data_IF_349430880111
#
_entry.id   IF_349430880111
#
_cell.length_a   1.000
_cell.length_b   1.000
_cell.length_c   1.000
_cell.angle_alpha   90.00
_cell.angle_beta   90.00
_cell.angle_gamma   90.00
#
_symmetry.space_group_name_H-M   'P 1'
#
loop_
_entity.id
_entity.type
_entity.pdbx_description
1 polymer ?
#
# COMPACT_ATOMS: atom_id res chain seq x y z
N UNK A 1 31.13 -3.28 4.88
CA UNK A 1 29.75 -4.72 4.43
C UNK A 1 28.79 -5.09 5.45
N UNK A 2 27.55 -4.27 5.76
CA UNK A 2 27.00 -5.26 6.44
C UNK A 2 26.57 -6.69 5.91
N UNK A 3 26.08 -7.63 6.58
CA UNK A 3 25.35 -8.74 6.30
C UNK A 3 24.14 -8.87 5.41
N UNK A 4 23.06 -7.50 5.63
CA UNK A 4 22.40 -6.73 4.23
C UNK A 4 22.89 -6.57 2.68
N UNK A 5 24.31 -5.75 3.08
CA UNK A 5 24.78 -5.21 2.15
C UNK A 5 25.01 -6.87 0.97
N UNK A 6 25.54 -7.69 1.44
CA UNK A 6 26.09 -8.77 1.16
C UNK A 6 24.95 -9.57 0.53
N UNK A 7 23.58 -9.97 1.45
CA UNK A 7 22.78 -11.05 0.92
C UNK A 7 21.82 -10.19 -0.45
N UNK A 8 21.99 -8.63 -0.68
CA UNK A 8 21.14 -8.21 -1.64
C UNK A 8 22.26 -8.37 -2.83
N UNK A 9 23.36 -8.22 -2.33
CA UNK A 9 24.12 -8.37 -3.55
C UNK A 9 24.82 -9.95 -4.40
N UNK A 10 24.50 -10.81 -3.80
CA UNK A 10 24.27 -11.54 -4.13
C UNK A 10 22.70 -12.97 -4.64
N UNK A 11 22.12 -12.23 -4.20
CA UNK A 11 20.26 -13.19 -4.05
C UNK A 11 19.25 -11.43 -4.02
N UNK A 12 18.56 -11.90 -4.75
CA UNK A 12 17.41 -11.32 -4.62
C UNK A 12 16.53 -11.60 -3.81
N UNK A 13 15.89 -10.53 -3.22
CA UNK A 13 14.85 -11.28 -1.86
C UNK A 13 13.65 -10.38 -2.48
N UNK A 14 12.89 -11.39 -2.32
CA UNK A 14 11.33 -11.42 -3.01
C UNK A 14 10.75 -10.11 -2.20
N UNK A 15 9.62 -9.43 -3.54
CA UNK A 15 9.04 -8.14 -3.27
C UNK A 15 9.99 -6.88 -2.82
N UNK A 16 10.98 -7.03 -3.08
CA UNK A 16 12.36 -5.79 -3.09
C UNK A 16 12.84 -5.66 -4.58
N UNK A 17 13.09 -4.14 -4.78
CA UNK A 17 14.18 -3.94 -5.50
C UNK A 17 15.30 -4.31 -5.88
N UNK A 18 15.72 -4.71 -6.79
CA UNK A 18 17.53 -5.49 -7.05
C UNK A 18 18.20 -4.36 -6.53
N UNK A 19 19.27 -4.58 -5.91
CA UNK A 19 20.50 -3.37 -5.47
C UNK A 19 21.70 -3.95 -5.57
N UNK A 20 22.28 -2.85 -6.19
CA UNK A 20 23.82 -3.13 -6.50
C UNK A 20 24.55 -1.91 -5.20
N UNK A 21 25.49 -2.21 -4.99
CA UNK A 21 26.45 -1.39 -4.11
C UNK A 21 27.55 -0.59 -5.13
N UNK A 22 27.91 0.86 -5.57
CA UNK A 22 28.63 0.99 -5.96
C UNK A 22 29.45 2.53 -4.89
N UNK A 23 31.14 2.37 -5.42
CA UNK A 23 31.23 3.59 -4.58
C UNK A 23 32.02 4.67 -5.92
N UNK A 24 31.31 5.71 -5.00
CA UNK A 24 32.09 7.04 -5.67
C UNK A 24 32.83 8.09 -5.27
N UNK A 25 33.83 8.62 -5.37
CA UNK A 25 34.25 9.16 -4.34
C UNK A 25 34.57 9.28 -2.94
N UNK A 26 34.94 7.89 -3.25
CA UNK A 26 35.13 7.22 -1.73
C UNK A 26 33.71 6.83 -0.99
N UNK A 27 32.89 7.35 -1.29
CA UNK A 27 31.61 7.16 -0.83
C UNK A 27 30.44 5.97 -1.37
N UNK A 28 29.79 5.50 -0.32
CA UNK A 28 28.78 4.58 -0.52
C UNK A 28 27.54 4.59 -1.06
N UNK A 29 26.85 3.82 -2.17
CA UNK A 29 25.58 3.95 -2.79
C UNK A 29 25.23 2.63 -2.78
N UNK A 30 24.06 3.29 -3.22
CA UNK A 30 22.69 2.21 -3.30
C UNK A 30 22.17 2.30 -4.32
N UNK A 31 22.16 1.64 -5.21
CA UNK A 31 21.68 1.68 -6.80
C UNK A 31 20.59 0.76 -6.87
N UNK A 32 19.40 1.02 -7.16
CA UNK A 32 18.06 0.05 -7.12
C UNK A 32 17.76 0.17 -8.86
N UNK A 33 17.73 -1.46 -9.27
CA UNK A 33 17.52 -1.67 -10.68
C UNK A 33 15.76 -1.59 -11.03
N UNK A 34 15.05 -0.63 -11.17
CA UNK A 34 13.45 -0.26 -11.33
C UNK A 34 13.16 -0.33 -12.75
N UNK A 35 14.08 -1.13 -13.79
CA UNK A 35 13.50 -1.24 -14.90
C UNK A 35 12.23 -2.25 -14.85
N UNK A 36 11.42 -1.57 -15.56
CA UNK A 36 9.84 -2.41 -15.84
C UNK A 36 8.95 -2.10 -14.94
N UNK A 37 9.14 -1.01 -14.28
CA UNK A 37 8.71 -0.84 -13.23
C UNK A 37 7.83 0.35 -12.61
N UNK A 38 6.72 0.71 -12.46
CA UNK A 38 6.46 2.44 -12.45
C UNK A 38 6.16 2.49 -11.03
N UNK A 39 6.69 3.42 -10.45
CA UNK A 39 6.32 4.30 -9.33
C UNK A 39 4.95 4.35 -8.89
N UNK A 40 4.75 4.82 -7.62
CA UNK A 40 3.20 4.58 -7.05
C UNK A 40 2.49 5.63 -7.97
N UNK A 41 3.06 6.66 -7.61
CA UNK A 41 2.44 8.03 -8.82
C UNK A 41 2.01 7.39 -10.08
N UNK A 42 2.87 7.16 -10.99
CA UNK A 42 2.47 6.71 -11.81
C UNK A 42 1.49 5.11 -12.20
N UNK A 43 1.86 4.45 -10.82
CA UNK A 43 0.60 3.27 -10.53
C UNK A 43 -0.72 3.87 -10.64
N UNK A 44 -0.85 4.76 -9.60
CA UNK A 44 -2.33 5.66 -8.92
C UNK A 44 -2.95 5.97 -10.43
N UNK A 45 -2.16 6.58 -11.64
CA UNK A 45 -2.83 7.87 -12.45
C UNK A 45 -3.01 6.82 -13.78
N UNK A 46 -3.28 5.38 -13.24
CA UNK A 46 -3.21 4.60 -14.75
C UNK A 46 -4.65 4.30 -14.54
N UNK A 47 -5.74 4.30 -15.45
CA UNK A 47 -6.93 3.59 -15.50
C UNK A 47 -7.62 2.11 -14.94
N UNK A 48 -8.71 2.34 -14.00
CA UNK A 48 -8.84 0.94 -13.74
C UNK A 48 -8.42 0.51 -12.07
N UNK A 49 -7.69 1.65 -11.57
CA UNK A 49 -6.96 1.21 -10.24
C UNK A 49 -7.74 1.76 -8.77
N UNK A 50 -8.61 0.65 -8.70
CA UNK A 50 -9.43 0.68 -7.52
C UNK A 50 -9.20 -0.40 -6.72
N UNK A 51 -10.29 0.36 -5.77
CA UNK A 51 -9.83 -0.61 -4.16
C UNK A 51 -9.30 -1.72 -4.33
N UNK A 52 -9.77 -2.77 -5.64
CA UNK A 52 -8.42 -4.08 -4.81
C UNK A 52 -7.27 -4.01 -5.20
N UNK A 53 -7.09 -3.22 -6.34
CA UNK A 53 -5.76 -3.31 -6.43
C UNK A 53 -4.60 -2.33 -5.23
N UNK A 54 -5.19 -1.34 -4.82
CA UNK A 54 -5.03 -0.64 -3.76
C UNK A 54 -4.42 -0.85 -2.61
N UNK A 55 -5.52 -2.01 -2.26
CA UNK A 55 -5.34 -3.49 -0.99
C UNK A 55 -4.49 -3.80 -0.83
N UNK A 56 -4.59 -4.02 -1.98
CA UNK A 56 -2.85 -5.42 -2.74
C UNK A 56 -1.65 -4.91 -2.70
N UNK A 57 -1.35 -3.23 -2.85
CA UNK A 57 -0.16 -2.65 -2.24
C UNK A 57 -0.44 -2.44 -1.16
N UNK A 58 -1.09 -2.44 -0.36
CA UNK A 58 -1.07 -2.05 1.00
C UNK A 58 -0.78 -3.26 1.73
N UNK A 59 -1.23 -4.21 1.61
CA UNK A 59 -1.30 -5.81 1.61
C UNK A 59 0.37 -5.85 1.75
N UNK A 60 0.91 -5.85 0.60
CA UNK A 60 2.31 -5.90 0.26
C UNK A 60 3.21 -5.36 1.23
N UNK A 61 3.02 -4.07 1.48
CA UNK A 61 3.68 -2.95 1.76
C UNK A 61 4.04 -3.49 3.36
N UNK A 62 2.72 -4.09 4.32
CA UNK A 62 2.93 -4.31 5.47
C UNK A 62 3.42 -5.38 5.50
N UNK A 63 3.49 -6.39 4.61
CA UNK A 63 4.01 -7.80 4.87
C UNK A 63 6.04 -7.78 4.17
N UNK A 64 6.28 -6.49 3.89
CA UNK A 64 7.82 -6.26 3.51
C UNK A 64 8.72 -6.06 4.74
N UNK A 65 8.26 -6.12 6.34
CA UNK A 65 9.51 -5.93 7.15
C UNK A 65 9.63 -7.22 7.72
N UNK A 66 8.40 -7.94 8.20
CA UNK A 66 8.33 -9.31 8.28
C UNK A 66 9.21 -10.44 6.90
N UNK A 67 9.21 -10.22 5.95
CA UNK A 67 9.83 -10.22 4.96
C UNK A 67 11.27 -10.78 5.32
N UNK A 68 11.62 -9.15 5.54
CA UNK A 68 13.44 -9.01 5.80
C UNK A 68 13.70 -9.71 6.94
N UNK A 69 12.83 -9.65 8.25
CA UNK A 69 12.87 -10.83 9.30
C UNK A 69 13.10 -12.04 9.01
N UNK A 70 12.56 -12.57 8.07
CA UNK A 70 12.88 -13.90 7.75
C UNK A 70 14.02 -14.50 6.95
N UNK A 71 14.64 -13.20 6.90
CA UNK A 71 16.16 -13.47 6.09
C UNK A 71 16.96 -12.80 7.35
N UNK A 72 16.74 -12.73 8.83
CA UNK A 72 17.47 -12.28 9.79
C UNK A 72 18.17 -10.86 9.56
N UNK A 73 17.16 -9.83 8.57
CA UNK A 73 17.43 -8.67 8.57
C UNK A 73 16.75 -7.71 9.47
N UNK A 74 16.97 -6.31 9.61
CA UNK A 74 15.95 -5.65 10.47
C UNK A 74 14.94 -5.02 9.38
N UNK A 75 13.50 -5.31 9.65
CA UNK A 75 12.28 -4.90 9.28
C UNK A 75 12.16 -3.59 8.83
N UNK A 76 12.56 -2.93 9.72
CA UNK A 76 12.94 -1.22 10.12
C UNK A 76 14.00 -0.51 8.71
N UNK A 77 14.57 -1.48 8.00
CA UNK A 77 14.93 -0.97 6.93
C UNK A 77 14.28 -1.64 5.71
N UNK A 78 12.92 -1.69 5.61
CA UNK A 78 12.30 -1.18 4.56
C UNK A 78 11.77 0.38 4.40
N UNK A 79 12.16 1.07 3.59
CA UNK A 79 11.91 2.41 3.40
C UNK A 79 10.32 2.76 2.80
N UNK A 80 9.78 3.00 3.71
CA UNK A 80 7.76 3.54 3.52
C UNK A 80 8.22 4.92 3.18
N UNK A 81 8.24 4.95 1.84
CA UNK A 81 7.77 6.64 1.56
C UNK A 81 7.04 6.09 -0.11
N UNK A 82 6.29 6.89 -0.48
CA UNK A 82 5.21 6.91 -1.75
C UNK A 82 6.45 6.40 -2.97
N UNK A 83 7.75 7.55 -3.21
CA UNK A 83 8.90 6.89 -4.01
C UNK A 83 9.56 6.06 -4.25
N UNK A 84 9.27 5.08 -3.11
CA UNK A 84 9.94 3.81 -3.08
C UNK A 84 9.03 2.93 -2.95
N UNK A 85 8.03 2.67 -3.21
CA UNK A 85 7.11 1.87 -4.08
C UNK A 85 7.12 2.02 -5.47
N UNK A 86 7.16 0.28 -5.59
CA UNK A 86 7.40 0.37 -7.77
C UNK A 86 6.08 -0.90 -7.63
N UNK A 87 5.54 -0.72 -9.00
CA UNK A 87 4.43 -1.94 -9.04
C UNK A 87 5.42 -2.09 -10.78
N UNK A 88 5.49 -4.16 -10.93
CA UNK A 88 5.77 -3.99 -12.44
C UNK A 88 4.61 -4.10 -13.02
N UNK A 89 4.91 -3.39 -14.60
CA UNK A 89 4.39 -3.05 -15.51
C UNK A 89 3.40 -4.00 -15.47
N UNK A 90 3.57 -5.39 -15.81
CA UNK A 90 3.38 -6.49 -16.56
C UNK A 90 2.74 -7.42 -15.72
N UNK A 91 3.18 -7.70 -14.57
CA UNK A 91 2.77 -8.99 -13.45
C UNK A 91 2.05 -8.12 -12.30
N UNK A 92 2.14 -6.71 -11.92
CA UNK A 92 1.81 -5.65 -11.30
C UNK A 92 2.09 -6.36 -10.06
N UNK A 93 2.90 -7.00 -9.87
CA UNK A 93 3.48 -7.41 -8.38
C UNK A 93 4.33 -6.27 -8.04
N UNK A 94 4.04 -5.79 -6.36
CA UNK A 94 4.23 -4.56 -5.67
C UNK A 94 5.75 -5.03 -4.92
N UNK A 95 6.57 -3.84 -5.56
CA UNK A 95 8.36 -3.87 -4.51
C UNK A 95 8.63 -3.13 -3.99
N UNK A 96 9.08 -2.67 -2.58
CA UNK A 96 9.67 -1.84 -1.47
C UNK A 96 11.39 -1.90 -1.87
N UNK A 97 11.84 -1.15 -1.14
CA UNK A 97 13.38 -0.34 -1.61
C UNK A 97 13.71 -1.14 0.22
N UNK A 98 15.05 -2.04 0.17
CA UNK A 98 15.80 -2.38 1.32
C UNK A 98 16.49 -1.06 1.21
N UNK A 99 16.30 -0.43 2.81
CA UNK A 99 17.47 0.62 2.56
C UNK A 99 18.20 0.69 4.39
N UNK A 100 19.58 -0.15 4.31
CA UNK A 100 20.01 -0.20 5.68
C UNK A 100 19.70 1.13 6.62
N UNK A 101 19.96 1.40 7.67
CA UNK A 101 19.94 2.74 8.50
C UNK A 101 18.72 3.31 8.29
N UNK A 102 17.42 3.21 7.69
CA UNK A 102 16.52 3.68 7.39
C UNK A 102 15.95 4.43 8.15
N UNK A 103 15.35 5.62 8.23
CA UNK A 103 14.28 6.46 9.33
C UNK A 103 12.94 6.36 8.75
N UNK A 104 12.22 6.36 7.86
CA UNK A 104 10.93 6.11 7.68
C UNK A 104 10.56 4.75 7.38
N UNK A 105 10.12 4.15 8.36
CA UNK A 105 9.21 3.11 8.94
C UNK A 105 8.37 3.18 10.25
N UNK A 106 7.52 2.42 10.12
CA UNK A 106 6.26 2.01 11.17
C UNK A 106 4.83 2.71 10.55
N UNK A 107 4.35 3.11 11.43
CA UNK A 107 2.65 3.48 11.71
C UNK A 107 2.71 4.87 10.86
N UNK A 108 2.91 5.95 11.45
CA UNK A 108 3.81 7.34 10.75
C UNK A 108 4.11 7.03 9.54
N UNK A 109 4.96 6.28 9.00
CA UNK A 109 5.43 6.19 7.15
C UNK A 109 4.12 5.55 6.59
N UNK A 110 3.67 4.60 7.04
CA UNK A 110 2.16 4.08 6.59
C UNK A 110 0.77 5.19 6.34
N UNK A 111 1.09 5.85 7.23
CA UNK A 111 -0.26 6.98 7.59
C UNK A 111 0.22 7.99 6.27
N UNK A 112 1.60 8.45 6.29
CA UNK A 112 1.97 9.21 4.97
C UNK A 112 1.89 8.29 3.57
N UNK A 113 1.81 7.47 3.25
CA UNK A 113 1.63 6.53 2.04
C UNK A 113 0.25 6.77 2.02
N UNK A 114 -0.31 6.44 2.65
CA UNK A 114 -2.09 6.56 2.86
C UNK A 114 -2.54 7.87 2.01
N UNK A 115 -2.07 8.81 2.63
CA UNK A 115 -2.29 9.70 2.48
C UNK A 115 -1.87 10.81 0.96
N UNK A 116 -0.64 10.10 0.48
CA UNK A 116 -0.37 10.27 -1.03
C UNK A 116 -1.35 9.57 -1.88
N UNK A 117 -1.63 8.68 -1.18
CA UNK A 117 -2.60 7.97 -2.25
C UNK A 117 -3.94 8.67 -2.49
N UNK A 118 -4.47 9.50 -1.18
CA UNK A 118 -5.60 10.01 -1.30
C UNK A 118 -5.42 11.31 -2.06
N UNK A 119 -4.14 11.78 -1.91
CA UNK A 119 -4.17 13.46 -2.92
C UNK A 119 -4.11 12.62 -4.48
N UNK A 120 -3.52 11.35 -4.86
CA UNK A 120 -3.18 10.65 -6.64
C UNK A 120 -4.45 9.84 -6.76
N UNK A 121 -4.81 9.57 -6.24
CA UNK A 121 -6.29 8.45 -6.84
C UNK A 121 -7.16 9.25 -6.77
N UNK A 122 -8.06 8.26 -8.00
CA UNK A 122 -9.33 8.69 -8.43
C UNK A 122 -10.46 9.17 -7.35
N UNK A 123 -10.55 10.62 -7.44
CA UNK A 123 -11.20 11.08 -6.44
C UNK A 123 -12.90 11.47 -7.03
N UNK A 124 -13.38 10.67 -7.63
CA UNK A 124 -14.75 10.28 -8.00
C UNK A 124 -15.03 8.49 -7.51
N UNK A 125 -14.17 7.62 -7.26
CA UNK A 125 -14.00 6.32 -6.73
C UNK A 125 -14.16 6.22 -5.14
N UNK A 126 -15.77 6.31 -4.68
CA UNK A 126 -15.49 6.53 -3.27
C UNK A 126 -15.76 5.23 -2.45
N UNK A 127 -15.51 4.11 -3.17
CA UNK A 127 -15.12 3.04 -2.68
C UNK A 127 -13.73 3.00 -2.27
N UNK A 128 -12.77 3.19 -3.17
CA UNK A 128 -11.74 3.93 -2.71
C UNK A 128 -11.12 3.93 -1.48
N UNK A 129 -12.12 5.67 -1.80
CA UNK A 129 -11.80 6.65 -0.68
C UNK A 129 -12.04 6.15 0.47
N UNK A 130 -13.18 5.62 0.51
CA UNK A 130 -13.41 4.93 1.61
C UNK A 130 -12.27 3.68 2.58
N UNK A 131 -11.96 3.38 1.78
CA UNK A 131 -10.78 2.31 2.37
C UNK A 131 -9.66 3.09 2.63
N UNK A 132 -9.46 3.96 1.78
CA UNK A 132 -8.05 4.81 2.21
C UNK A 132 -8.27 5.54 3.41
N UNK A 133 -8.80 6.30 3.61
CA UNK A 133 -9.11 7.23 4.61
C UNK A 133 -9.53 5.84 6.02
N UNK A 134 -10.08 4.89 5.28
CA UNK A 134 -10.30 4.16 6.96
C UNK A 134 -8.52 3.48 7.21
N UNK A 135 -8.07 3.15 6.26
CA UNK A 135 -6.50 3.02 6.55
C UNK A 135 -5.55 4.24 7.34
N UNK A 136 -5.75 4.93 6.25
CA UNK A 136 -5.32 6.05 7.15
C UNK A 136 -5.38 6.50 8.55
N UNK A 137 -6.55 6.63 8.84
CA UNK A 137 -7.36 6.57 10.27
C UNK A 137 -6.64 6.07 11.02
N UNK A 138 -6.63 4.30 11.10
CA UNK A 138 -6.08 3.49 11.68
C UNK A 138 -4.87 3.74 11.78
N UNK A 139 -3.97 3.94 11.06
CA UNK A 139 -2.28 4.21 11.12
C UNK A 139 -2.05 5.15 11.91
N UNK A 140 -2.89 6.70 12.32
CA UNK A 140 -2.82 6.80 12.96
C UNK A 140 -3.19 6.51 14.39
N UNK A 141 -4.06 5.71 14.71
CA UNK A 141 -4.64 5.40 16.17
C UNK A 141 -3.50 4.98 17.10
N UNK A 142 -3.89 4.88 18.60
CA UNK A 142 -2.89 5.02 19.46
C UNK A 142 -2.31 3.44 19.32
N UNK A 143 -1.62 2.46 19.44
CA UNK A 143 -1.69 0.73 20.13
C UNK A 143 -2.40 0.16 18.70
N UNK A 144 -2.35 1.02 17.56
CA UNK A 144 -2.20 -0.04 16.26
C UNK A 144 -1.56 -1.44 16.13
N UNK A 145 -2.04 -2.43 15.64
CA UNK A 145 -1.34 -3.41 15.04
C UNK A 145 -1.42 -3.98 14.07
N UNK A 146 -0.66 -4.70 13.45
CA UNK A 146 -0.88 -5.25 12.02
C UNK A 146 -1.91 -6.21 11.95
N UNK A 147 -1.63 -6.93 13.03
CA UNK A 147 -3.26 -8.00 13.00
C UNK A 147 -4.84 -7.31 12.94
N UNK A 148 -4.67 -6.23 13.33
CA UNK A 148 -6.09 -5.36 13.06
C UNK A 148 -5.78 -4.52 12.34
N UNK A 149 -4.99 -4.28 11.57
CA UNK A 149 -4.81 -3.62 9.99
C UNK A 149 -5.23 -4.51 8.92
N UNK A 150 -4.77 -5.69 9.60
CA UNK A 150 -5.23 -7.07 8.20
C UNK A 150 -6.99 -7.21 8.89
N UNK A 151 -7.35 -7.47 9.33
CA UNK A 151 -8.49 -7.86 9.93
C UNK A 151 -9.57 -6.82 8.98
N UNK A 152 -9.14 -5.12 9.36
CA UNK A 152 -9.81 -4.48 8.93
C UNK A 152 -9.66 -4.68 7.07
N UNK A 153 -8.51 -4.52 6.52
CA UNK A 153 -8.78 -4.65 5.34
C UNK A 153 -9.29 -6.35 4.65
N UNK A 154 -9.76 -7.02 5.37
CA UNK A 154 -10.02 -8.15 5.38
C UNK A 154 -11.49 -8.17 5.25
N UNK A 155 -12.23 -7.43 6.53
CA UNK A 155 -14.04 -7.35 6.95
C UNK A 155 -14.41 -5.55 6.16
N UNK A 156 -13.63 -5.04 5.94
CA UNK A 156 -14.14 -4.22 4.59
C UNK A 156 -14.81 -4.50 3.43
N UNK A 157 -14.47 -5.67 2.71
CA UNK A 157 -15.29 -6.19 1.98
C UNK A 157 -16.74 -6.73 2.42
N UNK A 158 -17.31 -6.97 3.67
CA UNK A 158 -18.55 -7.28 4.10
C UNK A 158 -19.06 -5.92 4.32
N UNK A 159 -18.53 -4.96 4.73
CA UNK A 159 -19.44 -3.76 5.31
C UNK A 159 -19.73 -2.97 3.77
N UNK A 160 -19.08 -2.85 2.71
CA UNK A 160 -19.62 -2.43 1.54
C UNK A 160 -21.22 -3.49 0.95
N UNK A 161 -21.15 -4.78 0.89
CA UNK A 161 -22.36 -4.77 0.69
C UNK A 161 -23.31 -5.08 1.54
N UNK A 162 -23.50 -4.34 2.78
CA UNK A 162 -24.21 -4.08 3.82
C UNK A 162 -24.72 -2.69 3.54
N UNK A 163 -24.09 -1.80 3.17
CA UNK A 163 -24.13 -0.46 2.80
C UNK A 163 -25.12 -0.30 1.85
N UNK A 164 -24.66 -1.10 0.36
CA UNK A 164 -25.14 -0.98 -0.59
C UNK A 164 -26.42 -1.43 -0.55
N UNK A 165 -26.91 -2.36 0.27
CA UNK A 165 -27.83 -2.97 0.09
C UNK A 165 -29.17 -1.67 1.27
N UNK A 166 -28.49 -1.49 2.32
CA UNK A 166 -29.18 -0.14 2.77
C UNK A 166 -29.70 0.78 2.30
N UNK A 167 -28.61 1.26 0.93
CA UNK A 167 -29.15 2.27 0.14
C UNK A 167 -29.83 1.69 -0.72
N UNK A 168 -30.04 0.13 -1.43
CA UNK A 168 -30.80 -0.09 -2.36
C UNK A 168 -32.51 -0.35 -1.57
N UNK A 169 -32.73 -0.75 -0.24
CA UNK A 169 -33.62 -0.51 0.69
C UNK A 169 -34.60 0.63 0.74
N UNK A 170 -33.45 1.98 1.19
CA UNK A 170 -33.85 3.33 0.85
C UNK A 170 -34.42 3.79 -0.14
N UNK A 171 -34.24 3.63 -1.32
CA UNK A 171 -34.20 3.91 -3.03
C UNK A 171 -35.54 3.42 -3.27
N UNK A 172 -35.47 1.95 -2.61
CA UNK A 172 -36.97 1.06 -2.99
C UNK A 172 -38.22 1.58 -2.34
N UNK A 173 -37.65 2.14 -1.01
CA UNK A 173 -38.96 2.96 0.30
C UNK A 173 -39.27 4.04 -0.61
N UNK A 174 -38.83 5.02 -1.20
CA UNK A 174 -38.87 6.32 -1.31
C UNK A 174 -39.37 6.15 -2.59
N UNK A 175 -39.43 5.04 -3.37
CA UNK A 175 -40.31 4.55 -4.70
C UNK A 175 -40.93 3.96 -4.51
N UNK A 176 -41.41 3.50 -3.68
CA UNK A 176 -42.71 2.85 -3.26
C UNK A 176 -43.46 3.55 -2.20
N UNK A 177 -43.19 4.75 -1.76
CA UNK A 177 -43.94 6.29 -1.12
C UNK A 177 -44.26 7.13 -2.58
N UNK A 178 -43.28 7.18 -3.34
CA UNK A 178 -43.85 8.64 -4.25
C UNK A 178 -44.83 7.63 -5.17
N UNK A 179 -45.18 6.12 -5.42
CA UNK A 179 -46.32 5.78 -6.20
C UNK A 179 -47.18 5.52 -5.65
N UNK A 180 -47.42 5.65 -3.93
CA UNK A 180 -48.97 5.48 -3.45
C UNK A 180 -49.31 7.38 -3.21
N UNK A 181 -48.56 8.19 -3.54
CA UNK A 181 -49.07 9.13 -3.48
C UNK A 181 -49.74 9.76 -4.71
N UNK A 182 -49.47 9.09 -5.73
CA UNK A 182 -49.92 9.37 -7.25
C UNK A 182 -51.52 8.93 -7.54
N UNK A 183 -52.07 8.14 -6.71
CA UNK A 183 -53.23 7.51 -6.42
C UNK A 183 -54.03 8.62 -5.32
#
# INVERSE_FOLDING_TARGET
ENVGDKMFSYQTIPGFVPMEIEWVDEKKQYVYDVTGKLNLKQYLEKDGIGKHKVKKVMECLLSLPERLESYLLDGNDVRILPDCIFVDKHSEEVYGIYYPGNDCYGMTAYAAVAEFIIDHMNQKDTELAFFVYGLHKRFLEEGMTLVALREYMDSDSHVETDFAKEEEKKDSLIYQATVSYTH
#
